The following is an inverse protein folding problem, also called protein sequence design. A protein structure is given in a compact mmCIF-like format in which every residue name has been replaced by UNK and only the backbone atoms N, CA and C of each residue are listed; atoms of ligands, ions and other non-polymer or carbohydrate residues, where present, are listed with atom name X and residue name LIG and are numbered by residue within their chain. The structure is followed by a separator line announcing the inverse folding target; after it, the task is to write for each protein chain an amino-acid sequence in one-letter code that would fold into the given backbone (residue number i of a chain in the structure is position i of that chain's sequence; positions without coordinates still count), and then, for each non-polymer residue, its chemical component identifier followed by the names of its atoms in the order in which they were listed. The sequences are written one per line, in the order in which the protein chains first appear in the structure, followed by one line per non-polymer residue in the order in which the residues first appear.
data_IF_547415719177
#
_entry.id   IF_547415719177
#
_cell.length_a   1.000
_cell.length_b   1.000
_cell.length_c   1.000
_cell.angle_alpha   90.00
_cell.angle_beta   90.00
_cell.angle_gamma   90.00
#
_symmetry.space_group_name_H-M   'P 1'
#
loop_
_entity.id
_entity.type
_entity.pdbx_description
1 polymer ?
#
# COMPACT_ATOMS: atom_id res chain seq x y z
N UNK A 1 -10.95 -11.46 14.27
CA UNK A 1 -12.02 -10.84 15.26
C UNK A 1 -11.71 -9.40 15.08
N UNK A 2 -9.96 -9.12 14.82
CA UNK A 2 -10.27 -7.34 13.84
C UNK A 2 -10.22 -6.91 13.01
N UNK A 3 -10.07 -7.90 11.80
CA UNK A 3 -10.44 -7.63 10.53
C UNK A 3 -11.82 -7.15 10.54
N UNK A 4 -12.79 -8.53 11.10
CA UNK A 4 -14.43 -8.58 10.50
C UNK A 4 -14.70 -7.22 11.19
N UNK A 5 -14.23 -6.78 13.02
CA UNK A 5 -14.50 -5.71 12.91
C UNK A 5 -14.27 -4.14 12.37
N UNK A 6 -13.16 -4.15 11.69
CA UNK A 6 -12.62 -2.83 10.81
C UNK A 6 -13.52 -2.76 9.72
N UNK A 7 -13.84 -3.92 8.85
CA UNK A 7 -14.93 -4.07 7.87
C UNK A 7 -16.38 -3.81 8.16
N UNK A 8 -17.09 -4.35 9.09
CA UNK A 8 -18.17 -3.60 9.84
C UNK A 8 -18.08 -2.05 9.82
N UNK A 9 -17.16 -1.63 10.97
CA UNK A 9 -17.10 -0.40 10.92
C UNK A 9 -16.59 0.70 8.87
N UNK A 10 -16.13 0.13 8.48
CA UNK A 10 -15.95 0.54 6.92
C UNK A 10 -17.19 0.57 6.02
N UNK A 11 -18.16 -0.30 6.11
CA UNK A 11 -19.22 -0.50 5.68
C UNK A 11 -20.50 0.32 6.06
N UNK A 12 -20.21 1.06 7.57
CA UNK A 12 -21.45 1.43 8.39
C UNK A 12 -21.01 2.93 7.58
N UNK A 13 -22.94 3.37 7.53
CA UNK A 13 -22.81 4.37 6.45
C UNK A 13 -22.89 5.83 7.74
N UNK A 14 -22.46 5.12 8.78
CA UNK A 14 -22.90 5.92 10.31
C UNK A 14 -21.45 6.88 10.40
N UNK A 15 -20.29 6.68 9.65
CA UNK A 15 -18.92 7.07 9.51
C UNK A 15 -18.36 7.29 8.56
N UNK A 16 -19.46 7.51 7.28
CA UNK A 16 -19.15 8.19 5.68
C UNK A 16 -19.38 9.50 6.11
N UNK A 17 -18.37 10.29 5.10
CA UNK A 17 -17.18 10.13 4.74
C UNK A 17 -16.14 9.50 5.58
N UNK A 18 -15.31 8.41 5.21
CA UNK A 18 -14.17 8.49 5.96
C UNK A 18 -13.01 9.67 5.83
N UNK A 19 -12.49 10.09 6.49
CA UNK A 19 -11.76 11.78 6.89
C UNK A 19 -10.38 10.61 5.64
N UNK A 20 -9.76 11.58 4.43
CA UNK A 20 -8.00 11.70 4.43
C UNK A 20 -7.59 12.48 4.96
N UNK A 21 -7.00 11.71 5.91
CA UNK A 21 -5.66 12.07 6.69
C UNK A 21 -4.54 12.89 6.37
N UNK A 22 -4.35 11.96 5.14
CA UNK A 22 -3.27 12.53 4.12
C UNK A 22 -3.83 13.37 3.43
N UNK A 23 -2.22 13.94 2.60
CA UNK A 23 -2.54 14.84 1.44
C UNK A 23 -2.60 13.35 -0.05
N UNK A 24 -3.75 14.03 -0.69
CA UNK A 24 -3.43 13.64 -1.86
C UNK A 24 -2.38 13.45 -2.77
N UNK A 25 -1.98 11.65 -3.46
CA UNK A 25 -0.39 11.31 -3.74
C UNK A 25 -0.62 12.33 -4.76
N UNK A 26 0.70 13.05 -4.91
CA UNK A 26 1.26 13.19 -6.08
C UNK A 26 1.91 12.48 -7.64
N UNK A 27 2.26 12.88 -8.25
CA UNK A 27 2.90 12.19 -9.65
C UNK A 27 3.87 11.49 -9.31
N UNK A 28 4.98 11.91 -8.24
CA UNK A 28 6.10 11.26 -7.03
C UNK A 28 5.77 10.19 -6.72
N UNK A 29 4.61 10.05 -6.16
CA UNK A 29 4.41 9.34 -5.11
C UNK A 29 3.99 7.49 -5.98
N UNK A 30 4.10 7.73 -7.31
CA UNK A 30 4.12 6.51 -7.52
C UNK A 30 5.40 6.10 -8.58
N UNK A 31 6.45 7.02 -8.26
CA UNK A 31 7.40 6.87 -9.03
C UNK A 31 7.86 6.06 -7.84
N UNK A 32 8.57 4.92 -8.59
CA UNK A 32 8.94 3.50 -7.49
C UNK A 32 10.89 4.07 -8.22
N UNK A 33 11.71 4.19 -7.58
CA UNK A 33 13.17 3.97 -7.94
C UNK A 33 13.92 2.59 -7.69
N UNK A 34 12.78 1.41 -8.56
CA UNK A 34 13.19 0.29 -8.46
C UNK A 34 13.89 -0.24 -9.55
N UNK A 35 15.22 -1.30 -9.45
CA UNK A 35 15.10 -1.68 -10.53
C UNK A 35 14.48 -2.65 -10.86
N UNK A 36 14.53 -2.65 -12.64
CA UNK A 36 13.12 -3.64 -13.46
C UNK A 36 13.23 -4.98 -12.35
N UNK A 37 13.85 -5.64 -11.63
CA UNK A 37 13.60 -7.12 -10.88
C UNK A 37 13.53 -6.93 -9.41
N UNK A 38 13.82 -5.77 -8.84
CA UNK A 38 13.90 -5.52 -7.43
C UNK A 38 12.59 -5.82 -6.89
N UNK A 39 11.46 -5.54 -7.25
CA UNK A 39 10.17 -5.96 -6.75
C UNK A 39 9.94 -7.34 -6.71
N UNK A 40 10.52 -8.25 -7.96
CA UNK A 40 10.09 -9.37 -8.30
C UNK A 40 11.83 -10.26 -7.07
N UNK A 41 12.53 -10.13 -7.14
CA UNK A 41 13.89 -10.13 -6.08
C UNK A 41 13.55 -10.22 -4.77
N UNK A 42 12.70 -9.31 -4.02
CA UNK A 42 12.13 -9.11 -2.92
C UNK A 42 11.00 -9.95 -2.78
N UNK A 43 10.05 -10.51 -3.35
CA UNK A 43 8.65 -11.23 -3.42
C UNK A 43 9.21 -12.44 -3.22
N UNK A 44 10.50 -13.06 -3.82
CA UNK A 44 10.81 -14.29 -3.41
C UNK A 44 12.00 -14.67 -3.05
N UNK A 45 13.05 -13.58 -2.15
CA UNK A 45 13.99 -13.73 -1.55
C UNK A 45 15.02 -13.92 -2.45
N UNK A 46 15.63 -13.59 -3.62
CA UNK A 46 16.13 -13.47 -4.66
C UNK A 46 17.46 -12.40 -4.85
N UNK A 47 18.93 -13.12 -4.30
CA UNK A 47 19.63 -12.08 -4.18
C UNK A 47 19.77 -11.60 -5.39
N UNK A 48 19.93 -10.00 -5.52
CA UNK A 48 20.32 -9.32 -6.66
C UNK A 48 21.74 -8.83 -6.78
N UNK A 49 21.88 -10.17 -7.35
CA UNK A 49 23.42 -10.16 -7.45
C UNK A 49 23.84 -9.65 -8.90
N UNK A 50 24.36 -7.84 -8.50
CA UNK A 50 25.26 -7.08 -9.28
C UNK A 50 24.64 -5.44 -8.94
N UNK A 51 25.48 -5.38 -7.72
CA UNK A 51 25.35 -4.05 -7.07
C UNK A 51 27.05 -3.26 -7.15
#
# INVERSE_FOLDING_TARGET
MSSELLEELMSSEVFAPLLRLSPPPGDHDYIYNLDESEGVCDLFDVPVLNL
#
